data_IF_108345915956
#
_entry.id   IF_108345915956
#
_cell.length_a   1.000
_cell.length_b   1.000
_cell.length_c   1.000
_cell.angle_alpha   90.00
_cell.angle_beta   90.00
_cell.angle_gamma   90.00
#
_symmetry.space_group_name_H-M   'P 1'
#
loop_
_entity.id
_entity.type
_entity.pdbx_description
1 polymer ?
2 non-polymer ?
3 water ?
#
# COMPACT_ATOMS: atom_id res chain seq x y z
N UNK A 1 6.84 8.88 -13.33
CA UNK A 1 6.34 7.77 -12.54
C UNK A 1 7.47 6.79 -12.23
N UNK A 2 7.85 6.71 -10.95
CA UNK A 2 8.95 5.86 -10.53
C UNK A 2 8.49 4.41 -10.53
N UNK A 3 9.21 3.55 -11.25
CA UNK A 3 8.90 2.14 -11.32
C UNK A 3 9.87 1.35 -10.45
N UNK A 4 9.36 0.31 -9.79
CA UNK A 4 10.15 -0.48 -8.84
C UNK A 4 10.22 -1.91 -9.34
N UNK A 5 11.44 -2.43 -9.48
CA UNK A 5 11.69 -3.80 -9.93
C UNK A 5 12.07 -4.64 -8.72
N UNK A 6 11.27 -5.65 -8.40
CA UNK A 6 11.51 -6.51 -7.24
C UNK A 6 12.04 -7.86 -7.71
N UNK A 7 13.11 -8.30 -7.09
CA UNK A 7 13.74 -9.56 -7.44
C UNK A 7 14.20 -10.28 -6.18
N UNK A 8 13.99 -11.60 -6.12
CA UNK A 8 13.25 -12.37 -7.13
C UNK A 8 11.73 -12.16 -6.99
N UNK A 9 10.95 -12.64 -7.95
CA UNK A 9 9.49 -12.53 -7.81
C UNK A 9 8.90 -13.58 -6.88
N UNK A 10 9.60 -14.69 -6.67
CA UNK A 10 9.19 -15.71 -5.73
C UNK A 10 10.41 -16.54 -5.36
N UNK A 11 10.35 -17.18 -4.19
CA UNK A 11 11.46 -18.00 -3.74
C UNK A 11 10.98 -18.98 -2.68
N UNK A 12 11.66 -20.12 -2.61
CA UNK A 12 11.42 -21.14 -1.61
C UNK A 12 12.64 -21.23 -0.70
N UNK A 13 12.39 -21.21 0.61
CA UNK A 13 13.47 -21.33 1.58
C UNK A 13 13.00 -22.16 2.76
N UNK A 14 13.96 -22.58 3.58
CA UNK A 14 13.68 -23.36 4.79
C UNK A 14 13.74 -22.46 6.01
N UNK A 15 13.05 -22.90 7.07
CA UNK A 15 13.09 -22.16 8.33
C UNK A 15 14.52 -22.08 8.83
N UNK A 16 14.91 -20.90 9.32
CA UNK A 16 16.26 -20.67 9.78
C UNK A 16 17.21 -20.10 8.75
N UNK A 17 16.82 -20.07 7.47
CA UNK A 17 17.70 -19.57 6.43
C UNK A 17 17.65 -18.06 6.33
N UNK A 18 18.74 -17.47 5.85
CA UNK A 18 18.74 -16.05 5.51
C UNK A 18 18.09 -15.86 4.15
N UNK A 19 17.26 -14.82 4.05
CA UNK A 19 16.53 -14.49 2.83
C UNK A 19 16.77 -13.02 2.52
N UNK A 20 17.14 -12.72 1.28
CA UNK A 20 17.33 -11.33 0.86
C UNK A 20 16.53 -11.06 -0.40
N UNK A 21 15.86 -9.92 -0.41
CA UNK A 21 15.05 -9.45 -1.52
C UNK A 21 15.60 -8.10 -1.94
N UNK A 22 15.62 -7.83 -3.24
CA UNK A 22 16.13 -6.57 -3.74
C UNK A 22 15.02 -5.79 -4.44
N UNK A 23 15.11 -4.48 -4.34
CA UNK A 23 14.20 -3.59 -5.06
C UNK A 23 15.05 -2.56 -5.79
N UNK A 24 14.83 -2.45 -7.10
CA UNK A 24 15.49 -1.47 -7.94
C UNK A 24 14.48 -0.41 -8.34
N UNK A 25 14.82 0.85 -8.13
CA UNK A 25 13.96 1.97 -8.49
C UNK A 25 14.47 2.60 -9.78
N UNK A 26 13.52 2.93 -10.68
CA UNK A 26 13.85 3.54 -11.96
C UNK A 26 14.33 4.97 -11.84
N UNK A 27 14.40 5.51 -10.62
CA UNK A 27 14.80 6.87 -10.35
C UNK A 27 15.10 6.95 -8.85
N UNK A 28 16.02 7.84 -8.48
CA UNK A 28 16.42 7.94 -7.09
C UNK A 28 15.24 8.30 -6.19
N UNK A 29 15.22 7.70 -5.00
CA UNK A 29 14.23 8.04 -3.99
C UNK A 29 14.90 8.71 -2.78
N UNK A 30 16.12 9.22 -2.96
CA UNK A 30 16.82 9.93 -1.91
C UNK A 30 16.30 11.37 -1.80
N UNK A 31 16.36 11.91 -0.58
CA UNK A 31 16.00 13.31 -0.36
C UNK A 31 16.51 13.74 1.01
N UNK A 32 17.44 14.71 1.01
CA UNK A 32 17.95 15.31 2.25
C UNK A 32 18.58 14.26 3.16
N UNK A 33 19.38 13.37 2.58
CA UNK A 33 20.08 12.35 3.34
C UNK A 33 19.28 11.12 3.70
N UNK A 34 17.98 11.09 3.40
CA UNK A 34 17.14 9.92 3.65
C UNK A 34 16.68 9.30 2.33
N UNK A 35 16.26 8.04 2.42
CA UNK A 35 15.81 7.27 1.26
C UNK A 35 14.39 6.80 1.53
N UNK A 36 13.44 7.28 0.73
CA UNK A 36 12.03 7.04 0.99
C UNK A 36 11.59 5.74 0.33
N UNK A 37 12.11 4.65 0.88
CA UNK A 37 11.75 3.31 0.45
C UNK A 37 11.14 2.56 1.64
N UNK A 38 10.06 1.85 1.38
CA UNK A 38 9.30 1.19 2.43
C UNK A 38 9.07 -0.26 2.05
N UNK A 39 8.91 -1.11 3.06
CA UNK A 39 8.68 -2.53 2.82
C UNK A 39 7.42 -2.97 3.55
N UNK A 40 6.59 -3.74 2.86
CA UNK A 40 5.36 -4.27 3.44
C UNK A 40 5.35 -5.78 3.38
N UNK A 41 4.59 -6.39 4.29
CA UNK A 41 4.37 -7.82 4.35
C UNK A 41 2.89 -8.07 4.19
N UNK A 42 2.52 -8.99 3.30
CA UNK A 42 1.13 -9.34 3.10
C UNK A 42 0.98 -10.86 3.14
N UNK A 43 0.17 -11.33 4.06
CA UNK A 43 -0.28 -12.72 4.10
C UNK A 43 -1.59 -12.85 3.35
N UNK A 44 -1.90 -14.04 2.83
CA UNK A 44 -3.10 -14.18 1.98
C UNK A 44 -4.38 -13.86 2.73
N UNK A 45 -5.26 -13.11 2.06
CA UNK A 45 -6.53 -12.70 2.64
C UNK A 45 -6.48 -11.47 3.50
N UNK A 46 -5.31 -10.94 3.81
CA UNK A 46 -5.17 -9.83 4.74
C UNK A 46 -4.52 -8.64 4.04
N UNK A 47 -4.69 -7.47 4.65
CA UNK A 47 -4.08 -6.26 4.12
C UNK A 47 -2.58 -6.26 4.36
N UNK A 48 -1.82 -5.49 3.57
CA UNK A 48 -0.39 -5.37 3.83
C UNK A 48 -0.11 -4.79 5.21
N UNK A 49 1.08 -5.12 5.72
CA UNK A 49 1.55 -4.64 7.01
C UNK A 49 2.91 -3.95 6.82
N UNK A 50 3.03 -2.74 7.33
CA UNK A 50 4.27 -1.99 7.17
C UNK A 50 5.37 -2.59 8.05
N UNK A 51 6.50 -2.94 7.43
CA UNK A 51 7.65 -3.45 8.16
C UNK A 51 8.74 -2.41 8.34
N UNK A 52 9.08 -1.70 7.27
CA UNK A 52 10.23 -0.80 7.22
C UNK A 52 9.79 0.50 6.56
N UNK A 53 10.25 1.62 7.11
CA UNK A 53 10.08 2.90 6.44
C UNK A 53 11.42 3.61 6.38
N UNK A 54 11.56 4.52 5.42
CA UNK A 54 12.79 5.27 5.20
C UNK A 54 13.99 4.33 5.06
N UNK A 55 13.77 3.24 4.31
CA UNK A 55 14.81 2.29 3.89
C UNK A 55 15.28 1.36 5.00
N UNK A 56 15.46 1.86 6.23
CA UNK A 56 16.06 1.02 7.27
C UNK A 56 15.42 1.13 8.64
N UNK A 57 14.36 1.90 8.82
CA UNK A 57 13.74 2.08 10.13
C UNK A 57 12.65 1.03 10.37
N UNK A 58 12.75 0.35 11.49
CA UNK A 58 11.80 -0.70 11.85
C UNK A 58 10.52 -0.09 12.39
N UNK A 59 9.39 -0.54 11.85
CA UNK A 59 8.10 -0.17 12.43
C UNK A 59 7.94 -0.84 13.79
N UNK A 60 7.25 -0.16 14.71
CA UNK A 60 7.09 -0.68 16.06
C UNK A 60 6.41 -2.04 16.04
N UNK A 61 6.90 -2.95 16.89
CA UNK A 61 6.40 -4.30 16.95
C UNK A 61 6.95 -5.27 15.93
N UNK A 62 7.73 -4.79 14.95
CA UNK A 62 8.29 -5.68 13.93
C UNK A 62 9.53 -6.36 14.51
N UNK A 63 9.65 -7.68 14.37
CA UNK A 63 10.80 -8.38 14.97
C UNK A 63 12.12 -7.95 14.33
N UNK A 64 13.18 -8.00 15.13
CA UNK A 64 14.48 -7.51 14.70
C UNK A 64 15.11 -8.35 13.59
N UNK A 65 14.55 -9.50 13.25
CA UNK A 65 15.12 -10.27 12.14
C UNK A 65 14.86 -9.62 10.79
N UNK A 66 13.98 -8.62 10.73
CA UNK A 66 13.75 -7.85 9.52
C UNK A 66 14.67 -6.64 9.52
N UNK A 67 15.42 -6.45 8.43
CA UNK A 67 16.24 -5.25 8.29
C UNK A 67 16.24 -4.81 6.83
N UNK A 68 16.23 -3.50 6.63
CA UNK A 68 16.32 -2.92 5.30
C UNK A 68 17.61 -2.14 5.16
N UNK A 69 18.10 -2.06 3.92
CA UNK A 69 19.30 -1.29 3.63
C UNK A 69 19.22 -0.75 2.21
N UNK A 70 20.14 0.15 1.90
CA UNK A 70 20.30 0.68 0.55
C UNK A 70 20.03 2.17 0.49
N UNK A 71 20.28 2.71 -0.71
CA UNK A 71 20.04 4.12 -0.99
C UNK A 71 19.99 4.30 -2.51
N UNK A 72 19.62 5.50 -2.93
CA UNK A 72 19.54 5.82 -4.34
C UNK A 72 18.46 5.04 -5.05
N UNK A 73 18.87 4.08 -5.88
CA UNK A 73 17.94 3.25 -6.63
C UNK A 73 17.99 1.79 -6.25
N UNK A 74 18.73 1.42 -5.20
CA UNK A 74 19.08 0.02 -4.94
C UNK A 74 18.84 -0.29 -3.46
N UNK A 75 17.87 -1.15 -3.20
CA UNK A 75 17.41 -1.39 -1.83
C UNK A 75 17.23 -2.88 -1.58
N UNK A 76 17.38 -3.27 -0.31
CA UNK A 76 17.37 -4.67 0.09
C UNK A 76 16.59 -4.85 1.38
N UNK A 77 15.76 -5.89 1.43
CA UNK A 77 15.13 -6.36 2.64
C UNK A 77 15.73 -7.71 3.01
N UNK A 78 16.18 -7.84 4.25
CA UNK A 78 16.85 -9.05 4.72
C UNK A 78 16.08 -9.64 5.88
N UNK A 79 15.79 -10.94 5.79
CA UNK A 79 15.27 -11.71 6.91
C UNK A 79 16.41 -12.59 7.38
N UNK A 80 16.96 -12.30 8.56
CA UNK A 80 18.20 -12.94 8.96
C UNK A 80 17.99 -14.42 9.24
N UNK A 81 16.82 -14.79 9.76
CA UNK A 81 16.54 -16.18 10.11
C UNK A 81 15.04 -16.40 9.91
N UNK A 82 14.69 -16.98 8.76
CA UNK A 82 13.29 -17.15 8.39
C UNK A 82 12.53 -17.96 9.44
N UNK A 83 11.39 -17.43 9.88
CA UNK A 83 10.51 -18.13 10.82
C UNK A 83 9.24 -18.59 10.10
N UNK A 84 8.59 -19.64 10.60
CA UNK A 84 7.34 -20.11 9.96
C UNK A 84 6.34 -19.01 9.67
N UNK A 85 6.16 -18.05 10.58
CA UNK A 85 5.20 -16.97 10.37
C UNK A 85 5.65 -15.97 9.31
N UNK A 86 6.79 -16.15 8.64
CA UNK A 86 7.28 -15.19 7.67
C UNK A 86 6.92 -15.57 6.23
N UNK A 87 6.23 -16.68 6.02
CA UNK A 87 5.78 -17.04 4.67
C UNK A 87 4.71 -16.03 4.24
N UNK A 88 5.04 -15.21 3.25
CA UNK A 88 4.17 -14.11 2.85
C UNK A 88 4.69 -13.54 1.55
N UNK A 89 4.00 -12.50 1.06
CA UNK A 89 4.47 -11.72 -0.07
C UNK A 89 4.99 -10.39 0.45
N UNK A 90 6.16 -9.98 -0.03
CA UNK A 90 6.82 -8.77 0.43
C UNK A 90 6.87 -7.76 -0.71
N UNK A 91 6.50 -6.51 -0.41
CA UNK A 91 6.42 -5.44 -1.38
C UNK A 91 7.30 -4.29 -0.96
N UNK A 92 8.00 -3.70 -1.93
CA UNK A 92 8.63 -2.41 -1.70
C UNK A 92 7.69 -1.30 -2.20
N UNK A 93 7.93 -0.09 -1.71
CA UNK A 93 7.10 1.06 -2.05
C UNK A 93 7.93 2.31 -1.85
N UNK A 94 7.87 3.23 -2.82
CA UNK A 94 8.58 4.49 -2.71
C UNK A 94 7.59 5.58 -2.31
N UNK A 95 8.03 6.44 -1.39
CA UNK A 95 7.23 7.57 -0.93
C UNK A 95 7.93 8.89 -1.23
N UNK A 96 8.82 8.89 -2.22
CA UNK A 96 9.55 10.09 -2.59
C UNK A 96 8.69 11.06 -3.40
N UNK A 97 7.76 10.54 -4.20
CA UNK A 97 6.92 11.43 -4.99
C UNK A 97 5.69 10.69 -5.47
N UNK A 98 4.64 11.46 -5.73
CA UNK A 98 3.39 10.93 -6.25
C UNK A 98 3.49 10.77 -7.76
N UNK A 99 2.84 9.74 -8.33
CA UNK A 99 2.11 8.69 -7.62
C UNK A 99 3.05 7.75 -6.86
N UNK A 100 2.71 7.46 -5.61
CA UNK A 100 3.50 6.52 -4.82
C UNK A 100 3.31 5.13 -5.40
N UNK A 101 4.40 4.41 -5.60
CA UNK A 101 4.38 3.19 -6.40
C UNK A 101 4.94 2.03 -5.60
N UNK A 102 4.41 0.86 -5.88
CA UNK A 102 4.78 -0.39 -5.24
C UNK A 102 5.50 -1.28 -6.25
N UNK A 103 6.39 -2.11 -5.75
CA UNK A 103 6.89 -3.21 -6.54
C UNK A 103 5.82 -4.27 -6.69
N UNK A 104 6.08 -5.24 -7.57
CA UNK A 104 5.08 -6.26 -7.83
C UNK A 104 5.22 -7.48 -6.92
N UNK A 105 6.13 -7.43 -5.95
CA UNK A 105 6.05 -8.34 -4.84
C UNK A 105 7.00 -9.52 -4.97
N UNK A 106 7.41 -10.05 -3.82
CA UNK A 106 8.20 -11.27 -3.74
C UNK A 106 7.45 -12.26 -2.87
N UNK A 107 6.99 -13.35 -3.47
CA UNK A 107 6.29 -14.38 -2.73
C UNK A 107 7.32 -15.30 -2.07
N UNK A 108 7.36 -15.32 -0.75
CA UNK A 108 8.31 -16.14 0.00
C UNK A 108 7.56 -17.37 0.49
N UNK A 109 7.78 -18.50 -0.18
CA UNK A 109 7.15 -19.76 0.18
C UNK A 109 8.16 -20.60 0.96
N UNK A 110 7.73 -21.17 2.08
CA UNK A 110 8.64 -21.82 3.02
C UNK A 110 8.61 -23.32 2.77
N UNK A 111 9.77 -23.87 2.41
CA UNK A 111 9.92 -25.28 2.04
C UNK A 111 8.99 -25.68 0.89
N UNK A 134 -8.48 0.94 19.68
CA UNK A 134 -7.38 1.04 18.72
C UNK A 134 -7.92 1.24 17.31
N UNK A 135 -7.16 1.98 16.49
CA UNK A 135 -7.66 2.41 15.19
C UNK A 135 -7.98 1.22 14.31
N UNK A 136 -9.16 1.24 13.69
CA UNK A 136 -9.56 0.22 12.74
C UNK A 136 -10.30 0.87 11.57
N UNK A 137 -10.04 0.37 10.36
CA UNK A 137 -10.62 0.90 9.13
C UNK A 137 -11.49 -0.17 8.49
N UNK A 138 -12.72 0.19 8.11
CA UNK A 138 -13.69 -0.75 7.57
C UNK A 138 -14.26 -0.20 6.26
N UNK A 139 -13.96 -0.87 5.15
CA UNK A 139 -14.47 -0.47 3.84
C UNK A 139 -15.88 -1.02 3.62
N UNK A 140 -16.66 -0.29 2.83
CA UNK A 140 -17.94 -0.79 2.34
C UNK A 140 -18.21 -0.13 0.99
N UNK A 141 -19.22 -0.65 0.29
CA UNK A 141 -19.64 -0.12 -0.99
C UNK A 141 -19.14 -0.86 -2.20
N UNK A 142 -18.34 -1.92 -2.01
CA UNK A 142 -17.89 -2.71 -3.14
C UNK A 142 -18.93 -3.70 -3.61
N UNK A 143 -18.63 -4.35 -4.72
CA UNK A 143 -19.51 -5.37 -5.28
C UNK A 143 -19.34 -5.47 -6.78
N UNK A 144 -20.35 -6.06 -7.42
CA UNK A 144 -20.36 -6.31 -8.85
C UNK A 144 -21.04 -5.15 -9.57
N UNK A 145 -20.34 -4.54 -10.51
CA UNK A 145 -20.86 -3.41 -11.29
C UNK A 145 -20.65 -3.70 -12.77
N UNK A 146 -21.56 -3.16 -13.60
CA UNK A 146 -21.41 -3.27 -15.03
C UNK A 146 -20.41 -2.25 -15.56
N UNK A 147 -19.70 -2.57 -16.64
CA UNK A 147 -18.76 -1.60 -17.22
C UNK A 147 -19.49 -0.32 -17.61
N UNK A 148 -18.81 0.81 -17.38
CA UNK A 148 -19.43 2.11 -17.55
C UNK A 148 -20.22 2.60 -16.36
N UNK A 149 -20.48 1.75 -15.36
CA UNK A 149 -21.22 2.15 -14.19
C UNK A 149 -20.36 2.92 -13.21
N UNK A 150 -20.91 3.13 -12.02
CA UNK A 150 -20.26 3.91 -10.98
C UNK A 150 -20.30 3.18 -9.66
N UNK A 151 -19.35 3.52 -8.80
CA UNK A 151 -19.23 2.93 -7.47
C UNK A 151 -18.92 4.01 -6.45
N UNK A 152 -19.31 3.75 -5.20
CA UNK A 152 -18.98 4.61 -4.09
C UNK A 152 -18.48 3.73 -2.95
N UNK A 153 -17.25 3.99 -2.50
CA UNK A 153 -16.68 3.26 -1.38
C UNK A 153 -16.63 4.18 -0.16
N UNK A 154 -16.86 3.62 1.01
CA UNK A 154 -16.71 4.33 2.27
C UNK A 154 -15.72 3.60 3.15
N UNK A 155 -14.92 4.37 3.88
CA UNK A 155 -14.03 3.83 4.89
C UNK A 155 -14.45 4.48 6.20
N UNK A 156 -15.13 3.70 7.05
CA UNK A 156 -15.49 4.16 8.38
C UNK A 156 -14.29 3.97 9.29
N UNK A 157 -13.85 5.04 9.94
CA UNK A 157 -12.72 4.99 10.87
C UNK A 157 -13.29 4.86 12.28
N UNK A 158 -12.80 3.88 13.03
CA UNK A 158 -13.23 3.70 14.41
C UNK A 158 -12.00 3.63 15.31
N UNK A 159 -12.22 3.98 16.58
CA UNK A 159 -11.14 3.96 17.55
C UNK A 159 -10.14 5.09 17.41
N UNK A 160 -10.49 6.12 16.65
CA UNK A 160 -9.55 7.14 16.21
C UNK A 160 -10.33 8.24 15.50
N UNK A 161 -9.94 9.49 15.75
CA UNK A 161 -10.60 10.61 15.08
C UNK A 161 -10.02 10.81 13.69
N UNK A 162 -10.91 10.89 12.69
CA UNK A 162 -10.45 11.10 11.32
C UNK A 162 -9.69 12.42 11.20
N UNK A 163 -9.97 13.38 12.07
CA UNK A 163 -9.29 14.67 12.03
C UNK A 163 -7.84 14.56 12.51
N UNK A 164 -7.49 13.48 13.21
CA UNK A 164 -6.12 13.31 13.70
C UNK A 164 -5.15 12.84 12.64
N UNK A 165 -5.64 12.22 11.55
CA UNK A 165 -4.74 11.62 10.58
C UNK A 165 -4.10 12.65 9.68
N UNK A 166 -2.85 12.38 9.29
CA UNK A 166 -2.18 13.25 8.32
C UNK A 166 -2.85 13.16 6.96
N UNK A 167 -3.12 11.95 6.48
CA UNK A 167 -3.77 11.77 5.19
C UNK A 167 -4.50 10.43 5.19
N UNK A 168 -5.50 10.34 4.31
CA UNK A 168 -6.28 9.13 4.12
C UNK A 168 -6.24 8.77 2.66
N UNK A 169 -6.07 7.48 2.38
CA UNK A 169 -5.68 7.03 1.05
C UNK A 169 -6.52 5.84 0.60
N UNK A 170 -6.67 5.72 -0.71
CA UNK A 170 -7.22 4.53 -1.33
C UNK A 170 -6.12 3.88 -2.15
N UNK A 171 -5.97 2.57 -2.00
CA UNK A 171 -4.96 1.77 -2.67
C UNK A 171 -5.63 0.50 -3.13
N UNK A 172 -5.48 0.15 -4.40
CA UNK A 172 -6.17 -1.00 -4.95
C UNK A 172 -5.16 -2.06 -5.38
N UNK A 173 -5.61 -3.32 -5.32
CA UNK A 173 -4.78 -4.48 -5.66
C UNK A 173 -5.53 -5.26 -6.73
N UNK A 174 -5.06 -5.15 -7.98
CA UNK A 174 -5.62 -5.91 -9.08
C UNK A 174 -5.41 -7.40 -8.86
N UNK A 175 -6.23 -8.24 -9.47
CA UNK A 175 -6.14 -9.69 -9.23
C UNK A 175 -4.77 -10.25 -9.59
N UNK A 176 -4.15 -10.90 -8.62
CA UNK A 176 -2.83 -11.50 -8.82
C UNK A 176 -1.80 -10.55 -9.35
N UNK A 177 -1.84 -9.29 -8.91
CA UNK A 177 -1.02 -8.26 -9.53
C UNK A 177 -0.49 -7.31 -8.47
N UNK A 178 -0.04 -6.14 -8.90
CA UNK A 178 0.69 -5.24 -8.05
C UNK A 178 -0.26 -4.25 -7.36
N UNK A 179 0.25 -3.64 -6.29
CA UNK A 179 -0.50 -2.62 -5.56
C UNK A 179 -0.38 -1.28 -6.26
N UNK A 180 -1.47 -0.50 -6.23
CA UNK A 180 -1.51 0.77 -6.94
C UNK A 180 -2.15 1.82 -6.05
N UNK A 181 -1.38 2.84 -5.69
CA UNK A 181 -1.94 3.96 -4.97
C UNK A 181 -2.80 4.78 -5.92
N UNK A 182 -3.96 5.23 -5.42
CA UNK A 182 -5.03 5.73 -6.27
C UNK A 182 -5.42 7.16 -5.93
N UNK A 183 -5.52 7.49 -4.64
CA UNK A 183 -6.00 8.81 -4.23
C UNK A 183 -5.63 9.06 -2.78
N UNK A 184 -5.53 10.34 -2.44
CA UNK A 184 -5.22 10.75 -1.07
C UNK A 184 -5.92 12.06 -0.78
N UNK A 185 -6.24 12.27 0.50
CA UNK A 185 -6.72 13.55 0.99
C UNK A 185 -6.00 13.82 2.31
N UNK A 186 -5.39 15.00 2.42
CA UNK A 186 -4.67 15.35 3.62
C UNK A 186 -5.59 16.04 4.61
N UNK A 187 -5.05 16.28 5.81
CA UNK A 187 -5.82 16.90 6.90
C UNK A 187 -6.34 18.28 6.54
N UNK A 188 -5.71 18.99 5.61
CA UNK A 188 -6.17 20.32 5.23
C UNK A 188 -7.15 20.30 4.06
N UNK A 189 -7.58 19.12 3.62
CA UNK A 189 -8.51 19.01 2.52
C UNK A 189 -7.90 18.85 1.15
N UNK A 190 -6.58 18.99 1.02
CA UNK A 190 -5.93 18.85 -0.29
C UNK A 190 -6.06 17.41 -0.78
N UNK A 191 -6.48 17.25 -2.04
CA UNK A 191 -6.66 15.96 -2.65
C UNK A 191 -5.59 15.73 -3.71
N UNK A 192 -5.34 14.46 -4.00
CA UNK A 192 -4.35 14.10 -5.01
C UNK A 192 -4.76 12.77 -5.62
N UNK A 193 -4.53 12.64 -6.93
CA UNK A 193 -4.97 11.45 -7.65
C UNK A 193 -3.83 10.88 -8.48
N UNK A 194 -3.91 9.58 -8.71
CA UNK A 194 -2.99 8.91 -9.62
C UNK A 194 -3.46 9.20 -11.05
N UNK A 195 -2.61 9.77 -11.91
CA UNK A 195 -3.05 10.08 -13.30
C UNK A 195 -3.59 8.88 -14.05
N UNK A 196 -3.21 7.67 -13.60
CA UNK A 196 -3.73 6.45 -14.21
C UNK A 196 -5.25 6.37 -14.12
N UNK A 197 -5.85 7.06 -13.15
CA UNK A 197 -7.31 7.02 -12.96
C UNK A 197 -7.93 8.41 -12.95
N UNK A 198 -7.13 9.48 -12.90
CA UNK A 198 -7.64 10.82 -12.63
C UNK A 198 -8.67 11.24 -13.68
N UNK A 199 -9.64 12.04 -13.24
CA UNK A 199 -10.78 12.40 -14.04
C UNK A 199 -11.99 11.49 -13.86
N UNK A 200 -11.78 10.26 -13.40
CA UNK A 200 -12.86 9.32 -13.12
C UNK A 200 -13.04 9.07 -11.64
N UNK A 201 -12.39 9.86 -10.79
CA UNK A 201 -12.20 9.50 -9.39
C UNK A 201 -12.28 10.75 -8.53
N UNK A 202 -12.96 10.64 -7.39
CA UNK A 202 -13.05 11.73 -6.44
C UNK A 202 -12.92 11.16 -5.04
N UNK A 203 -12.04 11.75 -4.25
CA UNK A 203 -11.92 11.41 -2.84
C UNK A 203 -12.50 12.56 -2.03
N UNK A 204 -13.16 12.21 -0.91
CA UNK A 204 -13.81 13.22 -0.08
C UNK A 204 -13.82 12.71 1.35
N UNK A 205 -14.09 13.63 2.27
CA UNK A 205 -13.99 13.37 3.70
C UNK A 205 -15.22 13.95 4.39
N UNK A 206 -15.71 13.22 5.40
CA UNK A 206 -16.83 13.67 6.22
C UNK A 206 -16.42 13.53 7.69
N UNK A 207 -16.02 14.64 8.31
CA UNK A 207 -15.56 14.62 9.69
C UNK A 207 -16.68 14.23 10.66
N UNK A 208 -17.89 14.74 10.43
CA UNK A 208 -18.97 14.48 11.39
C UNK A 208 -19.35 13.01 11.46
N UNK A 209 -19.03 12.22 10.43
CA UNK A 209 -19.29 10.79 10.44
C UNK A 209 -18.03 9.95 10.52
N UNK A 210 -16.87 10.58 10.66
CA UNK A 210 -15.58 9.89 10.81
C UNK A 210 -15.31 8.95 9.64
N UNK A 211 -15.68 9.39 8.44
CA UNK A 211 -15.62 8.55 7.24
C UNK A 211 -15.04 9.35 6.08
N UNK A 212 -14.35 8.67 5.18
CA UNK A 212 -13.99 9.26 3.90
C UNK A 212 -14.41 8.30 2.80
N UNK A 213 -14.43 8.81 1.56
CA UNK A 213 -15.11 8.14 0.47
C UNK A 213 -14.26 8.12 -0.78
N UNK A 214 -14.53 7.14 -1.65
CA UNK A 214 -14.02 7.12 -3.02
C UNK A 214 -15.21 6.97 -3.95
N UNK A 215 -15.40 7.95 -4.83
CA UNK A 215 -16.43 7.89 -5.85
C UNK A 215 -15.75 7.52 -7.18
N UNK A 216 -16.22 6.45 -7.80
CA UNK A 216 -15.65 5.95 -9.04
C UNK A 216 -16.72 6.00 -10.12
N UNK A 217 -16.38 6.58 -11.28
CA UNK A 217 -17.32 6.72 -12.38
C UNK A 217 -16.71 6.16 -13.65
N UNK A 218 -17.58 5.73 -14.57
CA UNK A 218 -17.17 5.21 -15.87
C UNK A 218 -16.16 4.08 -15.70
N UNK A 219 -16.52 3.12 -14.85
CA UNK A 219 -15.62 2.02 -14.52
C UNK A 219 -15.31 1.18 -15.75
N UNK A 220 -14.05 0.78 -15.87
CA UNK A 220 -13.61 -0.16 -16.89
C UNK A 220 -13.21 -1.48 -16.23
N UNK A 221 -12.96 -2.49 -17.06
CA UNK A 221 -12.62 -3.81 -16.54
C UNK A 221 -11.29 -3.80 -15.78
N UNK A 222 -10.36 -2.93 -16.14
CA UNK A 222 -9.09 -2.86 -15.43
C UNK A 222 -9.22 -2.25 -14.04
N UNK A 223 -10.41 -1.75 -13.68
CA UNK A 223 -10.65 -1.24 -12.35
C UNK A 223 -11.07 -2.33 -11.36
N UNK A 224 -11.28 -3.55 -11.83
CA UNK A 224 -11.55 -4.67 -10.94
C UNK A 224 -10.37 -4.89 -10.01
N UNK A 225 -10.61 -4.85 -8.71
CA UNK A 225 -9.54 -4.95 -7.72
C UNK A 225 -10.14 -5.03 -6.33
N UNK A 226 -9.28 -5.37 -5.37
CA UNK A 226 -9.56 -5.16 -3.96
C UNK A 226 -9.11 -3.76 -3.61
N UNK A 227 -10.02 -2.94 -3.10
CA UNK A 227 -9.72 -1.57 -2.74
C UNK A 227 -9.50 -1.49 -1.24
N UNK A 228 -8.33 -0.99 -0.84
CA UNK A 228 -7.99 -0.76 0.55
C UNK A 228 -8.03 0.73 0.85
N UNK A 229 -8.50 1.08 2.04
CA UNK A 229 -8.21 2.39 2.61
C UNK A 229 -7.02 2.27 3.56
N UNK A 230 -6.31 3.38 3.73
CA UNK A 230 -5.08 3.36 4.50
C UNK A 230 -4.77 4.77 4.97
N UNK A 231 -4.12 4.86 6.12
CA UNK A 231 -3.77 6.14 6.72
C UNK A 231 -2.30 6.44 6.46
N UNK A 232 -2.01 7.68 6.07
CA UNK A 232 -0.64 8.13 5.95
C UNK A 232 -0.09 8.54 7.31
N UNK A 233 1.17 8.98 7.30
CA UNK A 233 1.91 9.25 8.51
C UNK A 233 2.27 10.73 8.61
N UNK A 234 2.41 11.21 9.86
CA UNK A 234 2.91 12.55 10.13
C UNK A 234 4.41 12.68 9.99
N UNK A 235 5.14 11.59 9.85
CA UNK A 235 6.59 11.59 9.96
C UNK A 235 7.23 10.99 8.70
N UNK A 236 8.52 11.30 8.54
CA UNK A 236 9.40 10.64 7.58
C UNK A 236 8.82 10.62 6.17
N UNK A 237 8.37 11.79 5.70
CA UNK A 237 7.90 11.91 4.35
C UNK A 237 6.47 11.50 4.11
N UNK A 238 5.77 11.04 5.16
CA UNK A 238 4.31 10.96 5.19
C UNK A 238 3.72 9.76 4.44
N UNK A 239 4.20 9.48 3.24
CA UNK A 239 3.44 8.66 2.30
C UNK A 239 3.81 7.18 2.36
N UNK A 240 4.01 6.66 3.56
CA UNK A 240 3.97 5.24 3.84
C UNK A 240 2.76 4.96 4.73
N UNK A 241 2.29 3.73 4.74
CA UNK A 241 0.94 3.43 5.22
C UNK A 241 0.98 2.37 6.32
N UNK A 242 0.86 2.80 7.58
CA UNK A 242 0.95 1.89 8.71
C UNK A 242 -0.38 1.25 9.08
N UNK A 243 -1.51 1.85 8.71
CA UNK A 243 -2.83 1.33 9.08
C UNK A 243 -3.65 1.16 7.81
N UNK A 244 -4.19 -0.05 7.61
CA UNK A 244 -4.98 -0.40 6.45
C UNK A 244 -6.31 -0.97 6.90
N UNK A 245 -7.32 -0.87 6.03
CA UNK A 245 -8.57 -1.55 6.23
C UNK A 245 -8.51 -3.00 5.76
N UNK A 246 -9.68 -3.64 5.76
CA UNK A 246 -9.74 -5.04 5.36
C UNK A 246 -9.76 -5.23 3.85
N UNK A 247 -10.08 -4.19 3.09
CA UNK A 247 -10.19 -4.31 1.65
C UNK A 247 -11.58 -4.76 1.23
N UNK A 248 -12.09 -4.19 0.14
CA UNK A 248 -13.40 -4.57 -0.39
C UNK A 248 -13.25 -4.83 -1.88
N UNK A 249 -13.89 -5.91 -2.35
CA UNK A 249 -13.73 -6.34 -3.73
C UNK A 249 -14.67 -5.58 -4.64
N UNK A 250 -14.12 -4.96 -5.68
CA UNK A 250 -14.88 -4.34 -6.75
C UNK A 250 -14.70 -5.19 -7.99
N UNK A 251 -15.80 -5.71 -8.53
CA UNK A 251 -15.78 -6.53 -9.74
C UNK A 251 -16.55 -5.80 -10.83
N UNK A 252 -15.88 -5.50 -11.93
CA UNK A 252 -16.50 -4.89 -13.10
C UNK A 252 -16.57 -5.95 -14.18
N UNK A 253 -17.77 -6.44 -14.45
CA UNK A 253 -17.98 -7.50 -15.44
C UNK A 253 -19.39 -7.39 -15.98
N UNK A 254 -19.68 -8.23 -16.97
CA UNK A 254 -21.00 -8.27 -17.60
C UNK A 254 -21.85 -9.41 -17.05
#
# INVERSE_FOLDING_TARGET
DIQLTQSPSSLSASVGDRVTITCRASQSVDYDGDSYMNWYQQKPGKAPKLLIYAASYLESGVPSRFSGSGSGTDFTLTISSLQPEDFATYYCQQSHEDPYTFGCGTKVEIKRTGGGGSGGGGSGGGGSGGGGSEVQLVESGGGLVQPGGSLRLSCAVSGYSITSGYSWNWIRQAPGKCLEWVASITYDGSTNYNPSVKGRITISRDDSKNTFYLQMNSLRAEDTAVYYCARGSHYFGHWHFAVWGQGTLVTVSSENLYFQGSGGGGSHHHHHHHHHH
#
